data_IF_081229655409
#
_entry.id   IF_081229655409
#
_cell.length_a   1.000
_cell.length_b   1.000
_cell.length_c   1.000
_cell.angle_alpha   90.00
_cell.angle_beta   90.00
_cell.angle_gamma   90.00
#
_symmetry.space_group_name_H-M   'P 1'
#
loop_
_entity.id
_entity.type
_entity.pdbx_description
1 polymer ?
#
# COMPACT_ATOMS: atom_id res chain seq x y z
N UNK A 1 40.16 -34.62 -27.51
CA UNK A 1 39.09 -34.72 -26.13
C UNK A 1 38.61 -33.72 -25.74
N UNK A 2 39.83 -32.33 -26.08
CA UNK A 2 39.45 -31.49 -25.04
C UNK A 2 38.69 -30.05 -25.48
N UNK A 3 37.70 -30.48 -26.86
CA UNK A 3 36.59 -29.50 -27.07
C UNK A 3 35.27 -29.88 -26.88
N UNK A 4 35.17 -30.71 -26.52
CA UNK A 4 33.80 -30.76 -26.23
C UNK A 4 33.04 -30.90 -24.43
N UNK A 5 34.19 -30.41 -23.77
CA UNK A 5 33.35 -30.08 -22.39
C UNK A 5 33.18 -28.33 -22.74
N UNK A 6 33.71 -27.83 -23.81
CA UNK A 6 33.38 -26.21 -23.42
C UNK A 6 32.51 -25.92 -24.04
N UNK A 7 31.40 -26.63 -25.02
CA UNK A 7 30.70 -26.30 -25.48
C UNK A 7 28.97 -26.67 -24.85
N UNK A 8 29.45 -27.99 -23.82
CA UNK A 8 28.43 -28.07 -22.71
C UNK A 8 28.13 -26.97 -21.89
N UNK A 9 29.07 -25.93 -20.95
CA UNK A 9 29.07 -25.18 -20.42
C UNK A 9 28.24 -23.94 -21.15
N UNK A 10 29.05 -23.74 -22.25
CA UNK A 10 28.51 -22.64 -23.06
C UNK A 10 27.29 -22.39 -23.12
N UNK A 11 26.28 -23.53 -23.67
CA UNK A 11 24.97 -24.20 -23.65
C UNK A 11 23.95 -23.90 -22.78
N UNK A 12 24.51 -24.27 -21.52
CA UNK A 12 24.18 -24.30 -20.17
C UNK A 12 23.59 -23.17 -19.55
N UNK A 13 24.69 -22.38 -19.86
CA UNK A 13 24.79 -20.94 -19.34
C UNK A 13 23.75 -20.47 -19.96
N UNK A 14 23.86 -20.60 -21.47
CA UNK A 14 22.81 -20.00 -22.61
C UNK A 14 21.44 -20.44 -22.14
N UNK A 15 21.16 -21.68 -21.89
CA UNK A 15 19.55 -22.13 -21.63
C UNK A 15 19.45 -21.52 -19.98
N UNK A 16 20.21 -21.13 -19.34
CA UNK A 16 19.69 -20.43 -17.45
C UNK A 16 19.16 -19.26 -17.93
N UNK A 17 20.15 -18.19 -19.00
CA UNK A 17 19.82 -16.75 -19.22
C UNK A 17 18.54 -16.78 -19.97
N UNK A 18 18.22 -17.62 -21.33
CA UNK A 18 16.94 -17.62 -21.37
C UNK A 18 15.84 -17.97 -20.67
N UNK A 19 16.31 -19.13 -19.83
CA UNK A 19 14.87 -19.63 -19.05
C UNK A 19 14.90 -18.37 -18.09
N UNK A 20 15.68 -17.86 -17.42
CA UNK A 20 15.71 -16.50 -16.97
C UNK A 20 14.76 -15.63 -17.49
N UNK A 21 15.19 -15.27 -18.35
CA UNK A 21 14.38 -14.03 -19.58
C UNK A 21 13.07 -14.51 -19.88
N UNK A 22 12.57 -15.85 -19.35
CA UNK A 22 11.48 -16.22 -20.24
C UNK A 22 10.39 -16.18 -19.14
N UNK A 23 10.66 -16.09 -17.75
CA UNK A 23 10.04 -15.65 -16.41
C UNK A 23 9.90 -14.42 -16.68
N UNK A 24 10.20 -13.27 -17.04
CA UNK A 24 9.98 -12.11 -17.01
C UNK A 24 9.05 -11.50 -18.17
N UNK A 25 8.65 -12.69 -18.95
CA UNK A 25 7.55 -12.07 -20.06
C UNK A 25 6.31 -12.97 -19.56
N UNK A 26 5.68 -12.99 -18.25
CA UNK A 26 4.16 -13.10 -17.84
C UNK A 26 3.83 -12.13 -18.53
N UNK A 27 2.79 -12.36 -19.34
CA UNK A 27 1.58 -11.59 -19.55
C UNK A 27 1.29 -10.64 -18.25
N UNK A 28 0.97 -9.58 -18.28
CA UNK A 28 0.70 -9.28 -17.32
C UNK A 28 -1.22 -9.60 -17.57
N UNK A 29 -1.31 -10.85 -16.27
CA UNK A 29 -2.92 -10.89 -16.30
C UNK A 29 -3.63 -9.56 -16.31
N UNK A 30 -4.66 -9.21 -16.74
CA UNK A 30 -5.12 -8.17 -16.69
C UNK A 30 -6.13 -8.39 -15.21
N UNK A 31 -5.94 -7.41 -14.28
CA UNK A 31 -6.90 -7.00 -13.11
C UNK A 31 -8.19 -7.35 -13.05
N UNK A 32 -8.47 -8.60 -12.02
CA UNK A 32 -9.44 -9.21 -12.30
C UNK A 32 -10.38 -8.51 -11.15
N UNK A 33 -11.80 -7.93 -11.63
CA UNK A 33 -12.57 -7.26 -10.66
C UNK A 33 -12.75 -8.13 -9.40
N UNK A 34 -12.71 -9.23 -8.98
CA UNK A 34 -13.11 -10.35 -7.70
C UNK A 34 -12.03 -10.07 -6.81
N UNK A 35 -10.60 -10.20 -7.68
CA UNK A 35 -9.45 -10.05 -6.86
C UNK A 35 -9.45 -8.64 -6.31
N UNK A 36 -10.07 -7.57 -7.20
CA UNK A 36 -9.84 -5.45 -6.74
C UNK A 36 -11.23 -5.87 -5.47
N UNK A 37 -12.34 -6.27 -5.70
CA UNK A 37 -13.10 -6.69 -4.40
C UNK A 37 -12.15 -7.07 -3.34
N UNK A 38 -11.89 -8.40 -3.18
CA UNK A 38 -10.78 -8.79 -2.30
C UNK A 38 -10.27 -7.87 -1.40
N UNK A 39 -9.44 -7.40 -2.57
CA UNK A 39 -8.68 -6.05 -1.86
C UNK A 39 -8.81 -5.54 -0.73
N UNK A 40 -10.42 -5.02 -1.35
CA UNK A 40 -11.32 -3.76 -0.78
C UNK A 40 -12.27 -4.36 1.00
N UNK A 41 -12.50 -5.89 0.55
CA UNK A 41 -12.86 -6.13 1.61
C UNK A 41 -12.16 -6.73 2.47
N UNK A 42 -10.69 -7.25 2.63
CA UNK A 42 -8.94 -7.12 2.94
C UNK A 42 -9.02 -5.96 3.98
N UNK A 43 -8.92 -4.77 3.12
CA UNK A 43 -8.91 -3.53 3.74
C UNK A 43 -9.78 -2.83 4.94
N UNK A 44 -11.10 -3.37 4.65
CA UNK A 44 -12.01 -3.09 6.04
C UNK A 44 -11.72 -4.02 6.63
N UNK A 45 -11.20 -5.70 6.67
CA UNK A 45 -10.80 -6.12 8.05
C UNK A 45 -9.92 -5.88 8.50
N UNK A 46 -8.55 -5.29 7.42
CA UNK A 46 -7.07 -4.55 8.02
C UNK A 46 -7.92 -3.24 9.23
N UNK A 47 -8.51 -2.36 8.50
CA UNK A 47 -9.35 -1.39 9.51
C UNK A 47 -9.48 -1.98 11.02
N UNK A 48 -10.61 -2.71 10.99
CA UNK A 48 -11.16 -3.41 12.36
C UNK A 48 -10.09 -3.62 12.98
N UNK A 49 -9.07 -4.51 12.64
CA UNK A 49 -7.91 -4.84 13.52
C UNK A 49 -7.35 -3.84 14.11
N UNK A 50 -7.20 -2.71 13.21
CA UNK A 50 -6.76 -1.61 14.12
C UNK A 50 -7.71 -0.77 14.78
N UNK A 51 -8.71 -0.88 14.55
CA UNK A 51 -9.48 -0.01 15.21
C UNK A 51 -9.99 -1.10 16.55
N UNK A 52 -10.21 -1.93 17.04
CA UNK A 52 -9.71 -3.10 17.93
C UNK A 52 -8.74 -3.45 19.20
N UNK A 53 -7.28 -2.44 18.22
CA UNK A 53 -5.93 -2.97 18.95
C UNK A 53 -6.01 -1.61 19.90
N UNK A 54 -6.30 -1.55 21.53
CA UNK A 54 -5.75 -1.12 22.14
C UNK A 54 -4.48 0.01 22.53
N UNK A 55 -3.55 -0.54 21.73
CA UNK A 55 -2.38 0.04 21.68
C UNK A 55 -2.35 1.08 20.66
N UNK A 56 -3.60 1.26 19.85
CA UNK A 56 -3.53 2.17 18.91
C UNK A 56 -4.39 3.48 19.09
N UNK A 57 -4.76 3.87 20.49
CA UNK A 57 -5.18 5.28 20.98
C UNK A 57 -5.14 6.67 19.94
N UNK A 58 -3.30 6.20 19.72
CA UNK A 58 -3.01 7.58 18.99
C UNK A 58 -3.78 7.62 17.35
N UNK A 59 -3.93 6.59 16.69
CA UNK A 59 -4.59 6.13 15.53
C UNK A 59 -5.96 6.84 15.75
N UNK A 60 -6.76 6.29 16.96
CA UNK A 60 -8.04 6.00 17.31
C UNK A 60 -8.51 7.71 17.50
N UNK A 61 -7.74 8.61 18.36
CA UNK A 61 -8.17 9.83 18.58
C UNK A 61 -7.74 10.98 17.54
N UNK A 62 -6.93 10.29 16.42
CA UNK A 62 -6.46 11.59 14.96
C UNK A 62 -7.48 11.04 14.03
N UNK A 63 -8.15 9.77 14.04
CA UNK A 63 -8.52 9.09 12.64
C UNK A 63 -9.97 10.17 12.27
N UNK A 64 -10.58 10.93 13.21
CA UNK A 64 -11.20 12.76 12.42
C UNK A 64 -10.54 13.22 11.87
N UNK A 65 -9.22 13.78 12.28
CA UNK A 65 -8.40 14.85 11.72
C UNK A 65 -7.77 13.97 9.98
N UNK A 66 -7.55 12.76 9.89
CA UNK A 66 -7.30 12.05 8.67
C UNK A 66 -7.73 13.33 7.36
N UNK A 67 -6.90 13.47 5.98
CA UNK A 67 -7.41 13.65 5.03
C UNK A 67 -7.63 12.54 4.03
N UNK A 68 -7.13 11.57 4.62
CA UNK A 68 -7.58 9.78 3.75
C UNK A 68 -6.71 9.03 4.90
N UNK A 69 -6.65 7.53 4.28
CA UNK A 69 -5.87 6.18 4.94
C UNK A 69 -5.62 5.56 3.23
N UNK A 70 -4.62 5.02 3.36
CA UNK A 70 -4.22 4.23 2.50
C UNK A 70 -3.89 3.02 3.17
N UNK A 71 -4.88 2.24 2.94
CA UNK A 71 -4.42 0.72 3.69
C UNK A 71 -4.13 -0.56 2.95
N UNK A 72 -3.23 -1.27 3.18
CA UNK A 72 -2.12 -2.10 2.10
C UNK A 72 -2.54 -3.93 3.37
N UNK A 73 -3.51 -4.35 3.34
CA UNK A 73 -3.90 -5.15 3.93
C UNK A 73 -2.63 -6.39 4.10
N UNK A 74 -1.87 -6.98 3.12
CA UNK A 74 -1.00 -7.90 2.72
C UNK A 74 0.41 -6.93 2.32
N UNK A 75 1.15 -6.66 3.22
CA UNK A 75 2.62 -5.55 2.97
C UNK A 75 3.58 -6.96 2.82
N UNK A 76 3.99 -7.42 2.41
CA UNK A 76 4.98 -8.77 2.06
C UNK A 76 6.53 -8.26 2.17
N UNK A 77 7.25 -8.53 3.10
CA UNK A 77 8.45 -8.60 3.33
C UNK A 77 9.68 -9.53 3.02
N UNK A 78 10.69 -9.34 2.24
CA UNK A 78 11.46 -9.94 2.10
C UNK A 78 12.62 -10.03 1.50
N UNK A 79 13.90 -10.70 1.94
CA UNK A 79 15.01 -10.35 2.12
C UNK A 79 15.97 -11.37 2.92
N UNK A 80 17.68 -11.17 2.27
CA UNK A 80 18.56 -12.03 2.63
C UNK A 80 20.20 -11.00 2.89
N UNK A 81 20.48 -10.69 2.08
CA UNK A 81 21.62 -9.61 1.81
C UNK A 81 20.35 -8.04 1.04
N UNK A 82 19.74 -8.40 0.30
CA UNK A 82 18.94 -7.76 0.09
C UNK A 82 17.63 -7.93 0.34
N UNK A 83 16.99 -6.58 0.40
CA UNK A 83 15.26 -6.56 1.11
C UNK A 83 14.46 -5.63 0.58
N UNK A 84 12.96 -6.16 0.37
CA UNK A 84 12.44 -5.55 -0.52
C UNK A 84 10.89 -5.50 0.43
N UNK A 85 10.06 -4.55 -0.16
CA UNK A 85 8.85 -4.53 0.59
C UNK A 85 7.79 -4.13 -0.42
N UNK A 86 6.58 -5.09 -0.26
CA UNK A 86 6.05 -4.66 -1.62
C UNK A 86 4.21 -5.09 -0.93
N UNK A 87 3.36 -4.72 -1.63
CA UNK A 87 2.10 -4.75 -1.65
C UNK A 87 0.72 -3.85 -2.53
N UNK A 88 -0.38 -4.37 -2.10
CA UNK A 88 -1.06 -3.35 -3.09
C UNK A 88 -2.30 -2.94 -1.93
N UNK A 89 -2.72 -2.35 -2.41
CA UNK A 89 -4.12 -1.53 -0.94
C UNK A 89 -4.57 -0.33 -1.90
N UNK A 90 -5.53 0.07 -0.56
CA UNK A 90 -6.43 0.79 -1.52
C UNK A 90 -6.25 2.59 -0.63
N UNK A 91 -6.53 3.65 -1.34
CA UNK A 91 -6.62 4.81 -1.00
C UNK A 91 -8.18 5.23 -0.62
N UNK A 92 -8.56 5.90 0.69
CA UNK A 92 -9.95 6.88 0.56
C UNK A 92 -9.58 8.16 1.43
N UNK A 93 -10.16 8.65 0.63
CA UNK A 93 -10.06 10.48 0.92
C UNK A 93 -11.53 10.59 1.73
N UNK A 94 -11.27 11.32 3.05
CA UNK A 94 -11.90 11.81 3.65
C UNK A 94 -12.36 13.29 3.14
N UNK A 95 -13.74 13.63 2.87
CA UNK A 95 -14.33 15.42 2.85
C UNK A 95 -14.71 15.80 3.89
N UNK A 96 -13.86 16.78 4.03
CA UNK A 96 -13.86 17.88 5.55
C UNK A 96 -15.04 18.54 5.36
N UNK A 97 -15.96 18.26 4.74
CA UNK A 97 -17.23 19.03 4.64
C UNK A 97 -18.23 18.27 5.79
N UNK A 98 -18.58 16.87 5.04
CA UNK A 98 -19.69 15.92 5.48
C UNK A 98 -18.81 14.76 5.99
N UNK A 99 -17.67 14.61 5.86
CA UNK A 99 -17.12 12.93 6.84
C UNK A 99 -17.28 12.46 6.04
N UNK A 100 -18.03 12.51 4.78
CA UNK A 100 -17.89 10.97 4.17
C UNK A 100 -16.29 11.08 3.20
N UNK A 101 -16.20 9.30 2.94
CA UNK A 101 -15.18 8.71 2.46
C UNK A 101 -15.45 8.40 1.35
N UNK A 102 -14.65 8.71 0.10
CA UNK A 102 -14.39 8.15 -0.87
C UNK A 102 -14.92 7.15 -1.44
N UNK A 103 -14.80 6.81 -2.68
CA UNK A 103 -14.77 5.41 -3.11
C UNK A 103 -12.98 4.81 -3.72
N UNK A 104 -12.72 4.22 -3.20
CA UNK A 104 -11.26 3.47 -3.15
C UNK A 104 -10.55 3.67 -4.68
N UNK A 105 -9.29 4.56 -4.58
CA UNK A 105 -8.04 4.16 -5.51
C UNK A 105 -7.28 3.14 -5.14
N UNK A 106 -7.02 2.51 -6.13
CA UNK A 106 -5.82 0.99 -5.63
C UNK A 106 -4.53 1.71 -6.30
N UNK A 107 -3.89 1.30 -5.14
CA UNK A 107 -2.02 1.90 -5.08
C UNK A 107 -1.10 0.39 -4.95
N UNK A 108 -0.37 0.55 -5.37
CA UNK A 108 0.85 -0.39 -4.99
C UNK A 108 2.03 0.39 -4.43
N UNK A 109 2.22 -0.06 -3.23
CA UNK A 109 3.51 0.37 -2.42
C UNK A 109 4.64 -0.58 -2.17
N UNK A 110 6.09 -0.15 -2.41
CA UNK A 110 7.08 -1.11 -2.82
C UNK A 110 8.10 0.01 -2.56
N UNK A 111 9.39 -0.80 -1.62
CA UNK A 111 10.50 -0.28 -1.09
C UNK A 111 11.58 -1.60 -1.51
N UNK A 112 12.78 -0.71 -1.59
CA UNK A 112 14.17 -1.61 -1.68
C UNK A 112 15.14 -1.18 -0.65
N UNK A 113 15.25 -2.30 0.06
CA UNK A 113 16.08 -2.08 1.92
C UNK A 113 17.41 -2.67 1.84
N UNK A 114 18.51 -2.54 2.46
CA UNK A 114 19.93 -2.70 2.77
C UNK A 114 19.61 -2.92 3.98
N UNK A 115 19.96 -4.62 4.02
CA UNK A 115 20.01 -4.95 5.24
C UNK A 115 20.50 -6.37 5.66
N UNK A 116 20.61 -7.07 6.85
CA UNK A 116 20.35 -8.49 7.23
C UNK A 116 19.15 -8.65 7.66
N UNK A 117 18.29 -8.64 7.28
CA UNK A 117 16.77 -9.51 7.26
C UNK A 117 16.57 -10.67 6.73
N UNK A 118 16.91 -11.87 7.59
CA UNK A 118 16.59 -12.93 7.16
C UNK A 118 14.92 -13.16 7.22
N UNK A 119 14.63 -13.89 6.27
CA UNK A 119 12.71 -14.34 6.12
C UNK A 119 11.87 -13.81 5.41
N UNK A 120 10.69 -14.12 5.43
CA UNK A 120 9.79 -13.35 5.13
C UNK A 120 8.46 -13.14 5.88
N UNK A 121 8.19 -12.39 6.01
CA UNK A 121 6.93 -11.28 6.65
C UNK A 121 5.81 -10.76 5.85
N UNK A 122 4.54 -10.87 6.51
CA UNK A 122 3.67 -10.53 6.57
C UNK A 122 3.12 -9.45 7.18
N UNK A 123 2.79 -8.16 6.69
CA UNK A 123 2.21 -7.09 7.71
C UNK A 123 0.80 -6.38 7.04
N UNK A 124 -0.17 -5.97 8.21
CA UNK A 124 -1.27 -5.44 7.88
C UNK A 124 -0.57 -4.19 7.70
N UNK A 125 -0.86 -3.10 7.05
CA UNK A 125 -0.33 -1.57 6.89
C UNK A 125 -1.23 -0.45 6.97
N UNK A 126 -1.25 0.39 7.45
CA UNK A 126 -2.09 1.80 6.93
C UNK A 126 -1.39 3.17 7.64
N UNK A 127 -1.62 4.10 6.17
CA UNK A 127 -0.63 5.33 6.32
C UNK A 127 -2.01 6.21 6.52
N UNK A 128 -1.46 6.84 7.57
CA UNK A 128 -2.95 8.24 7.78
C UNK A 128 -2.20 9.33 7.15
N UNK A 129 -2.53 9.95 6.30
CA UNK A 129 -2.12 11.43 5.08
C UNK A 129 -3.03 12.55 6.10
N UNK A 130 -2.75 13.28 6.74
CA UNK A 130 -2.79 14.53 7.77
C UNK A 130 -2.93 15.57 6.95
N UNK A 131 -2.32 15.37 5.58
CA UNK A 131 -2.04 16.94 5.34
C UNK A 131 -2.59 17.25 3.44
N UNK A 132 -3.28 18.22 2.95
CA UNK A 132 -3.91 18.22 1.67
C UNK A 132 -2.70 18.23 0.85
N UNK A 133 -1.48 19.05 1.44
CA UNK A 133 -0.54 18.48 0.40
C UNK A 133 0.12 17.14 -0.15
N UNK A 134 -0.25 16.10 0.59
CA UNK A 134 0.61 14.92 0.71
C UNK A 134 -0.64 13.78 0.33
N UNK A 135 -1.91 14.52 0.28
CA UNK A 135 -2.94 14.02 -0.29
C UNK A 135 -2.62 13.91 -1.74
N UNK A 136 -2.83 16.07 -2.12
CA UNK A 136 -2.53 15.58 -3.60
C UNK A 136 -1.17 15.31 -4.31
N UNK A 137 0.01 15.14 -3.93
CA UNK A 137 0.93 14.35 -4.08
C UNK A 137 0.33 13.00 -4.32
N UNK A 138 -0.35 12.11 -3.75
CA UNK A 138 -0.85 10.79 -4.21
C UNK A 138 -1.65 10.88 -5.08
N UNK A 139 -2.15 12.06 -5.81
CA UNK A 139 -2.93 11.87 -7.29
C UNK A 139 -2.45 12.29 -8.54
N UNK A 140 -0.75 11.93 -7.99
CA UNK A 140 0.23 12.01 -9.10
C UNK A 140 0.62 10.06 -9.35
N UNK A 141 1.02 9.96 -10.22
CA UNK A 141 1.59 8.82 -10.87
C UNK A 141 2.42 7.88 -10.07
N UNK A 142 3.67 8.67 -9.41
CA UNK A 142 4.71 8.28 -8.26
C UNK A 142 4.84 8.93 -7.24
N UNK A 143 4.64 8.50 -5.97
CA UNK A 143 4.65 9.17 -4.83
C UNK A 143 5.80 8.90 -3.89
N UNK A 144 6.51 9.32 -3.45
CA UNK A 144 7.93 9.19 -2.70
C UNK A 144 7.38 9.21 -1.06
N UNK A 145 7.50 8.54 0.05
CA UNK A 145 7.22 8.65 1.06
C UNK A 145 9.21 9.06 1.19
N UNK A 146 9.00 10.01 2.40
CA UNK A 146 10.57 10.78 2.97
C UNK A 146 11.12 12.11 1.76
N UNK A 147 10.68 11.87 0.46
CA UNK A 147 11.06 12.77 -0.43
C UNK A 147 9.62 13.99 -0.68
N UNK A 148 8.21 13.59 -1.53
CA UNK A 148 7.34 14.37 -1.44
C UNK A 148 6.33 14.69 -0.04
N UNK A 149 6.49 14.01 0.73
CA UNK A 149 6.17 14.20 2.01
C UNK A 149 6.63 13.67 3.28
N UNK A 150 6.84 14.46 4.45
CA UNK A 150 7.34 13.77 5.78
C UNK A 150 6.76 12.85 5.87
N UNK A 151 7.01 11.43 6.57
CA UNK A 151 7.02 10.50 7.19
C UNK A 151 7.12 10.10 8.78
N UNK A 152 6.43 9.67 9.57
CA UNK A 152 6.42 9.04 11.01
C UNK A 152 5.96 7.64 10.96
N UNK A 153 6.99 6.96 11.61
CA UNK A 153 5.99 6.16 12.12
C UNK A 153 5.09 6.25 13.13
N UNK A 154 3.81 5.92 13.26
CA UNK A 154 2.69 6.05 14.35
C UNK A 154 3.33 5.36 15.54
N UNK A 155 3.07 6.30 16.91
CA UNK A 155 3.38 6.30 18.00
C UNK A 155 2.61 5.05 18.57
N UNK A 156 3.06 3.74 19.72
CA UNK A 156 2.45 3.14 19.98
C UNK A 156 2.70 3.71 21.36
N UNK A 157 1.65 3.62 22.06
CA UNK A 157 1.17 4.51 23.27
C UNK A 157 1.02 6.10 23.16
N UNK A 158 1.78 6.40 24.38
CA UNK A 158 1.48 7.96 24.70
C UNK A 158 2.48 8.80 23.99
N UNK A 159 2.23 9.16 22.68
CA UNK A 159 2.74 10.37 21.95
C UNK A 159 4.63 10.39 21.85
N UNK A 160 4.65 10.21 20.37
CA UNK A 160 5.57 10.37 19.46
C UNK A 160 5.66 12.29 19.35
N UNK A 161 6.22 12.78 19.35
CA UNK A 161 6.42 14.26 18.71
C UNK A 161 6.86 14.75 17.25
N UNK A 162 7.45 13.60 16.78
CA UNK A 162 7.29 13.49 15.45
C UNK A 162 6.44 13.18 14.27
N UNK A 163 5.55 12.02 15.24
CA UNK A 163 3.63 12.03 14.48
C UNK A 163 3.04 12.57 14.34
N UNK A 164 3.30 14.01 15.31
CA UNK A 164 2.29 15.51 15.18
C UNK A 164 2.55 16.49 14.32
N UNK A 165 4.39 16.48 13.84
CA UNK A 165 4.06 17.32 12.83
C UNK A 165 4.51 16.64 11.23
N UNK A 166 4.62 14.95 11.24
CA UNK A 166 4.08 14.22 10.35
C UNK A 166 3.56 15.05 9.01
N UNK A 167 3.41 14.64 7.82
CA UNK A 167 2.26 14.79 6.89
C UNK A 167 1.16 14.01 6.76
N UNK A 168 2.49 12.46 6.90
CA UNK A 168 2.08 11.52 6.83
C UNK A 168 2.56 10.51 8.54
N UNK A 169 1.51 9.32 9.01
CA UNK A 169 1.81 8.65 9.95
C UNK A 169 1.30 7.16 9.80
N UNK A 170 2.26 6.54 9.34
CA UNK A 170 2.42 4.68 9.22
C UNK A 170 2.51 4.46 10.53
N UNK A 171 1.67 3.14 10.18
CA UNK A 171 0.98 2.44 11.24
C UNK A 171 1.02 0.68 10.43
N UNK A 172 2.10 -0.22 11.24
CA UNK A 172 2.16 -1.44 10.64
C UNK A 172 1.99 -2.78 11.65
N UNK A 173 1.32 -3.65 11.67
CA UNK A 173 0.87 -4.88 12.14
C UNK A 173 1.36 -6.35 11.75
N UNK A 174 2.35 -6.73 12.06
CA UNK A 174 2.66 -7.91 12.19
C UNK A 174 2.53 -9.46 13.35
N UNK A 175 1.87 -10.46 12.81
CA UNK A 175 1.65 -11.55 13.77
C UNK A 175 0.67 -11.11 14.76
N UNK A 176 0.08 -10.00 14.76
CA UNK A 176 -0.50 -9.47 15.86
C UNK A 176 0.09 -8.27 16.27
N UNK A 177 1.64 -8.06 16.05
CA UNK A 177 2.68 -7.26 16.87
C UNK A 177 2.74 -5.98 15.90
N UNK A 178 3.04 -4.86 17.00
CA UNK A 178 3.67 -3.54 15.90
C UNK A 178 5.01 -3.77 15.87
N UNK A 179 5.51 -4.10 14.15
CA UNK A 179 6.34 -3.91 13.66
C UNK A 179 6.79 -2.07 13.09
N UNK A 180 8.16 -1.84 13.81
CA UNK A 180 8.27 -0.97 13.20
C UNK A 180 8.83 -0.85 11.71
N UNK A 181 8.36 -0.03 10.88
CA UNK A 181 8.73 -0.36 9.65
C UNK A 181 9.34 1.35 8.94
N UNK A 182 10.36 1.54 8.66
CA UNK A 182 10.88 2.47 8.02
C UNK A 182 10.31 2.54 6.52
N UNK A 183 9.67 3.34 6.22
CA UNK A 183 9.06 3.30 4.90
C UNK A 183 9.74 4.97 3.85
N UNK A 184 10.61 5.02 4.66
CA UNK A 184 11.60 6.15 3.72
C UNK A 184 12.07 5.94 2.46
N UNK A 185 11.64 6.37 1.48
CA UNK A 185 12.38 5.88 0.47
C UNK A 185 11.61 4.84 -0.51
N UNK A 186 10.12 4.77 0.39
CA UNK A 186 8.83 4.01 -0.52
C UNK A 186 8.48 4.44 -1.25
N UNK A 187 8.17 3.82 -2.26
CA UNK A 187 7.48 4.69 -3.71
C UNK A 187 5.86 4.08 -3.99
N UNK A 188 5.14 5.02 -3.36
CA UNK A 188 4.00 4.33 -3.62
C UNK A 188 2.67 4.77 -5.40
N UNK A 189 2.62 3.75 -5.66
CA UNK A 189 2.21 4.02 -7.33
C UNK A 189 0.77 3.81 -7.48
N UNK A 190 -0.17 4.60 -8.62
CA UNK A 190 -1.42 4.25 -8.68
C UNK A 190 -1.67 3.12 -9.64
N UNK A 191 -2.60 2.21 -9.22
CA UNK A 191 -2.50 0.66 -9.77
C UNK A 191 -3.74 1.17 -10.70
N UNK A 192 -3.39 1.57 -12.03
CA UNK A 192 -4.44 1.94 -12.94
C UNK A 192 -4.99 0.84 -13.53
N UNK A 193 -4.43 -0.64 -13.46
CA UNK A 193 -5.24 -1.56 -13.98
C UNK A 193 -6.08 -1.99 -13.34
N UNK A 194 -5.72 -1.78 -11.93
CA UNK A 194 -6.85 -2.21 -10.79
C UNK A 194 -8.17 -0.99 -10.39
N UNK A 195 -7.63 0.09 -10.91
CA UNK A 195 -8.72 0.88 -10.67
C UNK A 195 -9.70 0.80 -11.83
N UNK A 196 -9.05 0.31 -13.20
CA UNK A 196 -10.04 0.35 -14.49
C UNK A 196 -10.92 -1.34 -14.32
N UNK A 197 -9.84 -2.32 -13.66
CA UNK A 197 -10.98 -3.44 -12.74
C UNK A 197 -11.97 -3.29 -12.24
N UNK A 198 -12.04 -2.64 -11.23
CA UNK A 198 -13.00 -2.46 -10.02
C UNK A 198 -14.01 -1.43 -10.61
N UNK A 199 -13.73 -0.76 -11.57
CA UNK A 199 -14.92 0.53 -12.03
C UNK A 199 -15.43 -0.24 -13.18
N UNK A 200 -14.64 -0.96 -13.97
CA UNK A 200 -15.41 -1.41 -15.33
C UNK A 200 -15.13 -0.57 -15.82
N UNK A 201 -14.18 0.70 -15.93
CA UNK A 201 -13.91 2.28 -16.68
C UNK A 201 -12.42 2.95 -15.88
N UNK A 202 -11.43 2.87 -16.67
CA UNK A 202 -10.52 3.88 -16.76
C UNK A 202 -10.58 4.88 -15.85
N UNK A 203 -10.36 5.08 -14.84
CA UNK A 203 -10.30 6.07 -14.26
C UNK A 203 -9.24 6.53 -12.73
N UNK A 204 -9.04 7.65 -12.83
CA UNK A 204 -7.33 8.56 -12.19
C UNK A 204 -8.00 8.73 -10.78
N UNK A 205 -7.24 8.40 -10.15
CA UNK A 205 -7.36 8.92 -8.68
C UNK A 205 -8.48 10.37 -8.57
N UNK A 206 -8.02 11.54 -9.39
CA UNK A 206 -8.39 12.72 -9.11
C UNK A 206 -10.28 12.37 -9.87
N UNK A 207 -10.43 11.73 -11.01
CA UNK A 207 -11.46 11.09 -10.56
C UNK A 207 -13.13 10.53 -10.13
N UNK A 208 -12.45 10.09 -9.34
CA UNK A 208 -12.53 8.66 -8.50
C UNK A 208 -13.09 9.57 -7.04
N UNK A 209 -11.87 10.81 -6.58
CA UNK A 209 -12.00 11.30 -5.14
C UNK A 209 -12.30 12.60 -5.44
N UNK A 210 -11.79 13.68 -6.42
CA UNK A 210 -12.30 14.88 -6.49
C UNK A 210 -14.12 14.96 -7.02
N UNK A 211 -13.67 14.59 -8.66
CA UNK A 211 -14.66 14.84 -9.76
C UNK A 211 -16.26 13.69 -9.39
N UNK A 212 -15.53 12.54 -8.78
CA UNK A 212 -16.42 11.18 -8.35
C UNK A 212 -17.52 11.26 -9.75
N UNK A 213 -16.91 10.68 -10.53
CA UNK A 213 -17.52 10.16 -11.83
C UNK A 213 -17.39 8.65 -12.12
N UNK A 214 -17.30 7.74 -11.08
CA UNK A 214 -17.38 6.28 -10.71
C UNK A 214 -17.45 6.36 -8.86
N UNK A 215 -18.31 5.26 -9.60
CA UNK A 215 -18.44 4.84 -8.22
C UNK A 215 -19.18 2.94 -7.94
N UNK A 216 -18.48 2.04 -7.14
CA UNK A 216 -18.81 0.94 -7.09
C UNK A 216 -19.67 0.37 -5.38
N UNK A 217 -20.32 -0.28 -5.61
CA UNK A 217 -21.46 -0.75 -3.88
C UNK A 217 -20.68 -0.90 -3.15
N UNK A 218 -19.38 -1.95 -3.82
CA UNK A 218 -18.53 -3.09 -3.33
C UNK A 218 -18.08 -2.41 -1.91
N UNK A 219 -17.89 -1.03 -2.21
CA UNK A 219 -16.90 -0.28 -1.50
C UNK A 219 -18.02 0.49 0.09
N UNK A 220 -19.17 0.15 -0.16
CA UNK A 220 -19.60 0.67 0.78
C UNK A 220 -19.63 0.30 2.35
N UNK A 221 -19.47 -0.68 2.52
CA UNK A 221 -19.42 -1.40 4.14
C UNK A 221 -17.97 -0.67 4.47
N UNK A 222 -17.04 -0.83 3.87
CA UNK A 222 -15.59 0.02 4.05
C UNK A 222 -15.86 1.66 4.61
N UNK A 223 -16.57 2.04 4.00
CA UNK A 223 -16.72 3.57 3.66
C UNK A 223 -17.99 3.65 4.73
N UNK A 224 -18.61 3.03 5.19
CA UNK A 224 -19.44 3.16 6.60
C UNK A 224 -18.77 2.78 7.65
N UNK A 225 -17.89 2.18 8.02
CA UNK A 225 -17.32 1.80 9.12
C UNK A 225 -16.44 2.93 9.51
N UNK A 226 -15.76 3.24 8.05
CA UNK A 226 -14.88 4.57 8.60
C UNK A 226 -15.71 5.77 8.79
N UNK A 227 -17.09 5.88 8.34
CA UNK A 227 -17.67 7.16 8.68
C UNK A 227 -18.14 7.60 10.01
N UNK A 228 -18.38 5.79 10.55
CA UNK A 228 -18.85 5.55 11.94
C UNK A 228 -17.59 5.74 12.87
N UNK A 229 -16.45 5.59 12.89
CA UNK A 229 -15.18 5.54 13.47
C UNK A 229 -14.43 6.78 13.66
N UNK A 230 -14.29 7.89 12.36
CA UNK A 230 -14.06 8.72 12.66
C UNK A 230 -14.60 10.25 12.90
N UNK A 231 -15.73 9.70 13.89
CA UNK A 231 -16.74 10.94 14.70
C UNK A 231 -15.81 11.95 15.22
#
# INVERSE_FOLDING_TARGET
>A
MKNRDRNIFGMAGLVLVLAFFAILIQPALAADPVEQQGTVDKALVTFRNFMADKEMDWFHNNLKDAKALLIVPNLLKAGFIWGGSGGSGILVARDGKTGDWSQPVFYTIGSVTFGLQIGGEAAEFIMMIRTQKALDSLYTTDFKLGGDASVAAGPMGVGSKAAVTADVVSFAKSKGLFAGLNLEGSIVKVGDDSNKAYYQKAASPVDIIVKKTVANPGSSRLRNELKKDAK
#
